data_IF_025637059266
#
_entry.id   IF_025637059266
#
_cell.length_a   1.000
_cell.length_b   1.000
_cell.length_c   1.000
_cell.angle_alpha   90.00
_cell.angle_beta   90.00
_cell.angle_gamma   90.00
#
_symmetry.space_group_name_H-M   'P 1'
#
loop_
_entity.id
_entity.type
_entity.pdbx_description
1 polymer ?
#
# COMPACT_ATOMS: atom_id res chain seq x y z
N UNK A 1 19.88 10.87 11.19
CA UNK A 1 19.11 9.70 11.14
C UNK A 1 19.88 9.08 10.05
N UNK A 2 20.73 7.88 10.19
CA UNK A 2 21.64 7.75 8.88
C UNK A 2 20.22 6.32 8.21
N UNK A 3 19.31 6.57 7.29
CA UNK A 3 18.23 5.95 6.53
C UNK A 3 18.91 4.23 5.91
N UNK A 4 19.06 3.23 6.94
CA UNK A 4 19.86 2.11 6.41
C UNK A 4 18.89 1.50 5.47
N UNK A 5 19.38 1.83 3.95
CA UNK A 5 18.77 0.71 2.92
C UNK A 5 19.09 -0.31 3.06
N UNK A 6 19.31 -1.06 4.07
CA UNK A 6 19.90 -2.80 3.75
C UNK A 6 18.57 -3.02 4.78
N UNK A 7 18.18 -2.75 5.41
CA UNK A 7 16.94 -3.01 6.39
C UNK A 7 15.23 -2.95 5.39
N UNK A 8 15.90 -2.13 4.06
CA UNK A 8 14.89 -2.35 3.86
C UNK A 8 14.25 -3.40 2.70
N UNK A 9 15.71 -3.98 2.16
CA UNK A 9 15.69 -5.16 1.55
C UNK A 9 15.78 -5.74 2.03
N UNK A 10 15.60 -7.06 3.04
CA UNK A 10 15.91 -7.55 3.74
C UNK A 10 14.46 -9.02 4.10
N UNK A 11 13.73 -8.26 3.34
CA UNK A 11 11.87 -8.84 3.87
C UNK A 11 11.78 -9.92 2.46
N UNK A 12 11.69 -11.04 3.28
CA UNK A 12 11.46 -12.29 1.76
C UNK A 12 9.81 -11.53 1.64
N UNK A 13 10.06 -11.86 0.04
CA UNK A 13 8.71 -11.68 -1.17
C UNK A 13 7.29 -11.24 -0.87
N UNK A 14 7.08 -9.84 -0.53
CA UNK A 14 6.19 -9.30 0.46
C UNK A 14 4.96 -9.83 -0.50
N UNK A 15 4.07 -10.17 0.00
CA UNK A 15 2.47 -10.60 -0.70
C UNK A 15 2.24 -9.32 -1.46
N UNK A 16 2.95 -8.26 -0.63
CA UNK A 16 2.72 -7.03 -1.55
C UNK A 16 3.16 -6.64 -3.07
N UNK A 17 4.22 -7.50 -3.52
CA UNK A 17 4.19 -6.93 -4.90
C UNK A 17 3.10 -7.53 -5.75
N UNK A 18 2.25 -8.36 -5.63
CA UNK A 18 1.23 -9.28 -5.68
C UNK A 18 0.01 -7.79 -6.10
N UNK A 19 -0.22 -6.72 -5.48
CA UNK A 19 -0.94 -5.47 -5.23
C UNK A 19 -0.18 -4.58 -6.04
N UNK A 20 1.12 -4.56 -6.32
CA UNK A 20 1.78 -3.84 -7.25
C UNK A 20 1.70 -4.50 -8.72
N UNK A 21 1.79 -5.62 -8.83
CA UNK A 21 1.43 -6.32 -10.14
C UNK A 21 0.26 -6.01 -10.46
N UNK A 22 -1.27 -6.39 -9.58
CA UNK A 22 -2.45 -6.25 -9.92
C UNK A 22 -2.36 -4.49 -9.99
N UNK A 23 -2.30 -3.58 -9.71
CA UNK A 23 -1.74 -2.43 -10.54
C UNK A 23 -1.63 -1.80 -11.89
N UNK A 24 -0.63 -2.73 -11.73
CA UNK A 24 -0.18 -2.60 -13.38
C UNK A 24 -0.92 -3.17 -14.20
N UNK A 25 -1.12 -4.09 -14.05
CA UNK A 25 -2.30 -5.11 -14.66
C UNK A 25 -3.84 -4.33 -15.20
N UNK A 26 -4.50 -3.73 -13.84
CA UNK A 26 -5.80 -2.45 -13.84
C UNK A 26 -5.19 -1.23 -15.26
N UNK A 27 -3.77 -1.26 -14.93
CA UNK A 27 -3.47 -0.08 -16.13
C UNK A 27 -3.27 -0.71 -17.64
N UNK A 28 -2.99 -1.29 -17.57
CA UNK A 28 -2.74 -2.08 -18.91
C UNK A 28 -4.02 -2.58 -19.23
N UNK A 29 -5.00 -3.03 -18.48
CA UNK A 29 -6.29 -2.98 -18.91
C UNK A 29 -7.03 -1.69 -19.10
N UNK A 30 -6.95 -0.83 -18.14
CA UNK A 30 -7.83 0.58 -18.48
C UNK A 30 -6.89 0.91 -20.02
N UNK A 31 -6.02 0.87 -20.62
CA UNK A 31 -5.42 1.17 -21.99
C UNK A 31 -6.17 0.49 -22.65
N UNK A 32 -6.12 -0.70 -22.89
CA UNK A 32 -6.93 -1.49 -23.45
C UNK A 32 -8.51 -1.19 -23.87
N UNK A 33 -9.09 -0.99 -22.63
CA UNK A 33 -10.50 -1.06 -22.66
C UNK A 33 -10.84 0.61 -23.24
N UNK A 34 -10.20 1.39 -23.37
CA UNK A 34 -9.81 2.68 -24.26
C UNK A 34 -10.93 2.96 -25.00
N UNK A 35 -10.77 2.16 -25.96
CA UNK A 35 -11.32 1.52 -27.72
C UNK A 35 -12.73 1.72 -27.52
N UNK A 36 -12.85 0.43 -26.40
CA UNK A 36 -14.24 -0.33 -26.59
C UNK A 36 -15.36 0.69 -25.33
N UNK A 37 -15.31 0.75 -24.04
CA UNK A 37 -15.92 1.43 -23.32
C UNK A 37 -15.27 2.23 -22.73
N UNK A 38 -16.00 3.71 -22.70
CA UNK A 38 -15.63 4.60 -22.03
C UNK A 38 -15.78 4.81 -20.15
N UNK A 39 -16.58 4.14 -19.77
CA UNK A 39 -17.33 3.91 -18.05
C UNK A 39 -16.21 2.72 -17.61
N UNK A 40 -16.20 1.81 -18.23
CA UNK A 40 -14.87 0.64 -17.50
C UNK A 40 -14.06 1.58 -17.80
N UNK A 41 -13.51 2.34 -18.60
CA UNK A 41 -12.14 2.75 -18.95
C UNK A 41 -11.54 3.43 -17.81
N UNK A 42 -12.75 4.31 -17.01
CA UNK A 42 -12.27 5.56 -16.17
C UNK A 42 -12.04 4.56 -15.18
N UNK A 43 -13.46 3.84 -14.73
CA UNK A 43 -13.54 2.84 -13.43
C UNK A 43 -12.17 1.96 -13.08
N UNK A 44 -11.32 1.36 -13.87
CA UNK A 44 -10.37 0.52 -13.83
C UNK A 44 -8.90 1.87 -13.76
N UNK A 45 -9.02 2.70 -14.16
CA UNK A 45 -8.27 3.79 -13.64
C UNK A 45 -8.13 4.34 -12.39
N UNK A 46 -9.78 4.42 -11.89
CA UNK A 46 -10.15 4.65 -10.42
C UNK A 46 -9.55 3.63 -9.80
N UNK A 47 -9.90 2.41 -9.99
CA UNK A 47 -9.09 1.03 -9.05
C UNK A 47 -7.70 1.13 -8.84
N UNK A 48 -6.54 1.45 -10.20
CA UNK A 48 -5.56 1.63 -10.41
C UNK A 48 -4.67 2.20 -9.50
N UNK A 49 -5.43 3.58 -9.30
CA UNK A 49 -5.18 4.58 -8.72
C UNK A 49 -5.03 4.32 -6.93
N UNK A 50 -6.32 3.55 -6.86
CA UNK A 50 -6.78 3.50 -5.51
C UNK A 50 -5.70 2.27 -4.50
N UNK A 51 -5.13 1.09 -5.65
CA UNK A 51 -4.18 0.26 -5.91
C UNK A 51 -2.74 0.76 -5.25
N UNK A 52 -2.57 1.78 -5.88
CA UNK A 52 -1.21 2.57 -5.85
C UNK A 52 -1.19 3.23 -4.57
N UNK A 53 -2.36 4.00 -4.09
CA UNK A 53 -2.84 4.38 -2.73
C UNK A 53 -2.17 3.53 -2.00
N UNK A 54 -2.96 2.49 -1.54
CA UNK A 54 -2.61 1.43 -0.86
C UNK A 54 -1.22 0.74 -0.28
N UNK A 55 -0.87 0.67 -1.81
CA UNK A 55 0.79 0.50 -1.73
C UNK A 55 1.73 1.59 -1.41
N UNK A 56 1.59 2.29 -1.99
CA UNK A 56 2.36 3.75 -1.23
C UNK A 56 2.06 3.73 0.37
N UNK A 57 1.14 3.75 0.86
CA UNK A 57 0.75 3.94 1.97
C UNK A 57 1.56 2.90 2.84
N UNK A 58 1.41 1.76 2.92
CA UNK A 58 2.10 0.33 3.09
C UNK A 58 3.69 0.99 3.50
N UNK A 59 4.13 1.90 2.25
CA UNK A 59 5.91 1.69 2.12
C UNK A 59 5.85 2.64 2.87
N UNK A 60 4.66 4.23 3.42
CA UNK A 60 4.79 4.87 4.41
C UNK A 60 4.90 4.41 5.36
N UNK A 61 4.13 3.48 5.92
CA UNK A 61 4.33 3.21 7.42
C UNK A 61 5.45 2.49 7.61
N UNK A 62 6.04 1.80 6.29
CA UNK A 62 7.56 1.08 6.53
C UNK A 62 9.02 1.94 6.84
N UNK A 63 8.40 3.53 5.97
CA UNK A 63 9.63 4.21 5.88
C UNK A 63 10.25 5.34 7.50
N UNK A 64 8.69 5.28 7.48
CA UNK A 64 8.52 6.04 9.34
C UNK A 64 8.65 5.25 10.37
N UNK A 65 8.70 3.62 10.57
CA UNK A 65 8.68 2.87 11.76
C UNK A 65 9.28 1.35 11.47
N UNK A 66 10.47 1.47 11.26
CA UNK A 66 11.12 0.73 10.85
C UNK A 66 11.20 -0.26 12.22
N UNK A 67 10.92 -0.25 13.28
CA UNK A 67 11.47 -0.74 14.45
C UNK A 67 9.75 -1.70 15.31
N UNK A 68 8.90 -1.06 14.98
CA UNK A 68 8.29 -1.23 15.36
C UNK A 68 6.53 -1.64 14.40
N UNK A 69 6.93 -2.60 14.02
CA UNK A 69 6.32 -3.79 12.79
C UNK A 69 4.95 -4.31 14.00
N UNK A 70 3.68 -4.37 13.56
CA UNK A 70 2.62 -5.16 14.62
C UNK A 70 2.89 -6.82 14.48
N UNK A 71 3.43 -7.01 13.25
CA UNK A 71 4.09 -8.49 13.35
C UNK A 71 4.90 -8.89 14.92
N UNK A 72 5.78 -7.89 15.21
CA UNK A 72 6.93 -8.69 16.13
C UNK A 72 6.21 -8.18 17.55
N UNK A 73 5.29 -7.38 17.54
CA UNK A 73 4.43 -7.31 18.52
C UNK A 73 2.99 -8.51 19.01
N UNK A 74 2.75 -8.97 18.04
CA UNK A 74 2.33 -10.25 17.83
C UNK A 74 2.94 -11.56 18.19
N UNK A 75 4.35 -11.35 18.33
CA UNK A 75 5.32 -12.71 18.59
C UNK A 75 5.57 -12.32 20.02
N UNK A 76 6.07 -11.33 20.48
CA UNK A 76 6.33 -10.59 21.92
C UNK A 76 4.32 -10.96 22.22
N UNK A 77 3.57 -11.40 22.14
CA UNK A 77 2.50 -11.40 22.98
C UNK A 77 1.54 -10.16 23.57
N UNK A 78 2.06 -9.06 23.29
CA UNK A 78 1.84 -7.59 24.04
C UNK A 78 0.94 -7.30 22.76
N UNK A 79 -0.77 -7.38 23.38
CA UNK A 79 -1.53 -7.35 22.58
C UNK A 79 -2.02 -5.68 22.34
N UNK A 80 -1.34 -4.97 23.33
CA UNK A 80 -1.81 -3.04 23.56
C UNK A 80 -0.93 -2.65 22.74
N UNK A 81 0.63 -3.34 22.36
CA UNK A 81 1.55 -2.49 21.48
C UNK A 81 0.83 -2.82 20.13
N UNK A 82 0.20 -3.99 20.06
CA UNK A 82 -0.20 -4.48 18.45
C UNK A 82 -1.40 -3.96 17.95
N UNK A 83 -2.43 -3.47 19.21
CA UNK A 83 -3.35 -2.87 18.64
C UNK A 83 -3.18 -1.15 17.96
N UNK A 84 -2.20 -0.48 18.65
CA UNK A 84 -1.69 0.64 18.90
C UNK A 84 -1.22 0.88 17.26
N UNK A 85 -0.11 -0.29 16.99
CA UNK A 85 0.32 -0.51 15.62
C UNK A 85 -0.33 -0.74 14.36
N UNK A 86 -1.28 -1.46 14.64
CA UNK A 86 -2.10 -1.90 13.79
C UNK A 86 -3.22 -0.41 13.36
N UNK A 87 -3.55 0.15 14.49
CA UNK A 87 -4.02 1.37 14.28
C UNK A 87 -3.25 2.69 13.53
N UNK A 88 -2.11 2.54 13.59
CA UNK A 88 -1.36 3.59 13.32
C UNK A 88 -1.04 3.49 11.54
N UNK A 89 -0.76 2.48 11.50
CA UNK A 89 -0.78 1.65 9.63
C UNK A 89 -2.27 1.97 8.99
N UNK A 90 -2.94 1.03 9.60
CA UNK A 90 -4.59 1.77 9.02
C UNK A 90 -4.87 3.45 8.97
N UNK A 91 -4.58 4.26 9.30
CA UNK A 91 -4.75 5.35 9.23
C UNK A 91 -3.90 5.80 8.27
N UNK A 92 -2.71 5.59 8.33
CA UNK A 92 -1.41 5.84 7.09
C UNK A 92 -2.11 5.31 5.78
N UNK A 93 -2.71 4.33 5.80
CA UNK A 93 -3.13 4.25 4.62
C UNK A 93 -4.06 4.79 3.97
N UNK A 94 -5.14 4.69 5.41
CA UNK A 94 -6.01 5.70 4.84
C UNK A 94 -6.16 6.68 4.29
N UNK A 95 -5.02 7.42 4.97
CA UNK A 95 -4.94 9.11 4.37
C UNK A 95 -4.22 9.04 3.06
N UNK A 96 -3.29 8.21 2.62
CA UNK A 96 -2.65 8.11 1.32
C UNK A 96 -4.17 7.49 0.48
N UNK A 97 -5.01 7.00 0.90
CA UNK A 97 -6.30 6.60 -0.05
C UNK A 97 -6.86 7.73 -0.38
N UNK A 98 -7.50 8.31 1.14
CA UNK A 98 -8.25 10.03 0.73
C UNK A 98 -7.25 10.72 -0.18
N UNK A 99 -6.09 10.68 -0.13
CA UNK A 99 -4.74 12.02 -0.83
C UNK A 99 -5.34 11.48 -2.49
N UNK A 100 -4.84 10.13 -2.59
CA UNK A 100 -5.04 9.59 -3.86
C UNK A 100 -6.97 9.68 -4.74
N UNK A 101 -7.38 9.02 -3.49
CA UNK A 101 -9.10 9.41 -3.73
C UNK A 101 -9.33 10.46 -4.50
N UNK A 102 -8.88 12.14 -3.97
CA UNK A 102 -8.76 13.72 -4.02
C UNK A 102 -8.37 13.87 -5.82
N UNK A 103 -7.07 13.40 -5.98
CA UNK A 103 -6.31 13.67 -6.88
C UNK A 103 -6.73 12.91 -8.13
N UNK A 104 -7.68 11.72 -7.99
CA UNK A 104 -8.45 11.22 -8.91
C UNK A 104 -9.51 12.07 -9.92
#
# INVERSE_FOLDING_TARGET
MRFSWSALMQNKIPRLTLCLAVSIILMLLAFRFREYDTLLSVSLYKAHLLSLGGWGGYWIDWAIFPYARPRDFHVKGNQQALQIASLRRAIIVAASLICIGLAA
#
